data_IF_768208017490
#
_entry.id   IF_768208017490
#
_cell.length_a   1.000
_cell.length_b   1.000
_cell.length_c   1.000
_cell.angle_alpha   90.00
_cell.angle_beta   90.00
_cell.angle_gamma   90.00
#
_symmetry.space_group_name_H-M   'P 1'
#
loop_
_entity.id
_entity.type
_entity.pdbx_description
1 polymer ?
#
# COMPACT_ATOMS: atom_id res chain seq x y z
N UNK A 1 -27.24 30.39 -15.82
CA UNK A 1 -26.61 30.49 -14.83
C UNK A 1 -24.92 29.69 -14.94
N UNK A 2 -24.11 29.97 -14.34
CA UNK A 2 -22.77 28.96 -14.42
C UNK A 2 -23.61 28.05 -12.78
N UNK A 3 -22.98 27.34 -13.12
CA UNK A 3 -22.96 26.21 -11.65
C UNK A 3 -22.20 27.06 -10.42
N UNK A 4 -21.53 27.88 -10.57
CA UNK A 4 -20.45 28.50 -9.66
C UNK A 4 -21.25 29.77 -9.16
N UNK A 5 -22.52 30.74 -10.16
CA UNK A 5 -23.80 31.11 -9.81
C UNK A 5 -24.71 30.66 -8.66
N UNK A 6 -25.05 29.39 -8.86
CA UNK A 6 -26.00 28.46 -8.18
C UNK A 6 -25.62 28.55 -7.02
N UNK A 7 -24.12 27.93 -6.84
CA UNK A 7 -23.34 27.84 -5.43
C UNK A 7 -23.50 28.95 -4.98
N UNK A 8 -23.13 30.18 -5.37
CA UNK A 8 -23.20 31.21 -4.12
C UNK A 8 -24.42 31.93 -4.02
N UNK A 9 -25.47 31.91 -4.71
CA UNK A 9 -26.73 32.10 -4.63
C UNK A 9 -27.61 30.57 -3.52
N UNK A 10 -27.62 29.74 -3.89
CA UNK A 10 -27.81 28.65 -3.25
C UNK A 10 -27.38 27.86 -1.83
N UNK A 11 -25.98 28.40 -1.66
CA UNK A 11 -24.89 28.06 -0.66
C UNK A 11 -25.19 26.37 -0.74
N UNK A 12 -24.87 26.08 -1.57
CA UNK A 12 -24.94 24.20 -1.86
C UNK A 12 -23.64 24.46 -2.95
N UNK A 13 -23.20 23.05 -2.73
CA UNK A 13 -21.89 22.89 -3.48
C UNK A 13 -21.77 22.03 -4.57
N UNK A 14 -21.12 22.38 -5.65
CA UNK A 14 -21.04 22.15 -6.62
C UNK A 14 -21.48 20.57 -6.57
N UNK A 15 -20.78 19.81 -5.67
CA UNK A 15 -21.17 18.45 -5.66
C UNK A 15 -22.61 17.93 -5.45
N UNK A 16 -23.51 18.86 -4.32
CA UNK A 16 -25.02 18.59 -4.10
C UNK A 16 -25.46 18.39 -5.63
N UNK A 17 -25.23 19.37 -6.53
CA UNK A 17 -25.87 20.23 -7.71
C UNK A 17 -25.90 19.01 -8.55
N UNK A 18 -24.98 18.39 -8.89
CA UNK A 18 -24.21 17.25 -9.59
C UNK A 18 -24.81 16.11 -9.28
N UNK A 19 -24.90 15.53 -7.79
CA UNK A 19 -26.17 14.68 -7.50
C UNK A 19 -27.37 14.74 -7.38
N UNK A 20 -28.11 16.11 -7.58
CA UNK A 20 -29.72 16.13 -8.02
C UNK A 20 -29.23 15.70 -9.75
N UNK A 21 -28.61 16.20 -10.53
CA UNK A 21 -28.55 15.79 -11.37
C UNK A 21 -28.44 14.67 -12.15
N UNK A 22 -27.36 13.70 -11.32
CA UNK A 22 -27.44 12.37 -11.80
C UNK A 22 -28.78 11.56 -11.04
N UNK A 23 -29.10 11.72 -9.95
CA UNK A 23 -30.47 11.40 -9.44
C UNK A 23 -32.07 11.92 -9.92
N UNK A 24 -31.51 12.17 -11.56
CA UNK A 24 -32.93 12.84 -12.44
C UNK A 24 -33.97 13.69 -11.84
N UNK A 25 -33.34 14.86 -10.79
CA UNK A 25 -33.87 16.05 -10.26
C UNK A 25 -33.81 16.69 -11.29
N UNK A 26 -32.75 17.11 -11.71
CA UNK A 26 -33.05 18.62 -12.65
C UNK A 26 -31.87 17.93 -14.10
N UNK A 27 -32.31 18.70 -15.02
CA UNK A 27 -31.29 18.29 -16.29
C UNK A 27 -30.92 19.76 -16.74
N UNK A 28 -29.91 20.45 -16.47
CA UNK A 28 -29.72 21.68 -17.21
C UNK A 28 -29.27 21.58 -18.33
N UNK A 29 -29.62 22.20 -19.44
CA UNK A 29 -29.79 22.63 -20.81
C UNK A 29 -27.16 22.67 -20.49
N UNK A 30 -27.14 22.12 -22.36
CA UNK A 30 -25.72 22.65 -22.14
C UNK A 30 -25.53 23.78 -23.25
N UNK A 31 -24.63 25.09 -23.01
CA UNK A 31 -23.94 25.87 -23.78
C UNK A 31 -23.39 25.45 -25.27
N UNK A 32 -23.29 26.43 -26.40
CA UNK A 32 -22.48 25.74 -27.21
C UNK A 32 -20.75 25.67 -26.90
N UNK A 33 -20.43 25.78 -25.93
CA UNK A 33 -19.40 25.53 -25.17
C UNK A 33 -19.20 23.81 -24.52
N UNK A 34 -20.39 23.23 -24.44
CA UNK A 34 -20.46 22.30 -23.71
C UNK A 34 -20.68 22.22 -22.04
N UNK A 35 -20.32 23.83 -21.42
CA UNK A 35 -21.06 23.94 -20.21
C UNK A 35 -22.00 23.62 -19.84
N UNK A 36 -22.65 23.74 -18.57
CA UNK A 36 -23.68 24.00 -17.75
C UNK A 36 -24.54 24.77 -18.28
N UNK A 37 -25.54 25.09 -18.50
CA UNK A 37 -26.55 26.18 -18.17
C UNK A 37 -27.74 26.20 -17.65
N UNK A 38 -27.90 26.61 -15.98
CA UNK A 38 -28.32 26.66 -15.69
C UNK A 38 -29.79 27.62 -15.55
N UNK A 39 -30.94 27.53 -16.01
CA UNK A 39 -32.10 28.11 -16.68
C UNK A 39 -32.55 28.88 -14.65
N UNK A 40 -33.34 29.42 -14.78
CA UNK A 40 -34.20 30.07 -13.84
C UNK A 40 -34.78 29.01 -13.26
N UNK A 41 -35.75 28.47 -13.92
CA UNK A 41 -36.68 26.66 -13.57
C UNK A 41 -35.94 25.63 -12.72
N UNK A 42 -33.96 25.49 -13.16
CA UNK A 42 -33.62 24.86 -12.75
C UNK A 42 -33.06 25.50 -11.13
N UNK A 43 -33.00 26.45 -10.86
CA UNK A 43 -32.69 27.50 -9.77
C UNK A 43 -34.08 27.20 -9.04
N UNK A 44 -34.99 27.42 -9.40
CA UNK A 44 -36.79 27.47 -8.76
C UNK A 44 -36.44 25.86 -8.25
N UNK A 45 -36.35 25.26 -9.31
CA UNK A 45 -36.41 23.15 -8.60
C UNK A 45 -35.38 23.31 -7.79
N UNK A 46 -33.84 23.45 -7.92
CA UNK A 46 -33.08 23.77 -6.98
C UNK A 46 -33.23 24.28 -5.36
N UNK A 47 -34.16 25.61 -5.39
CA UNK A 47 -34.61 25.69 -3.98
C UNK A 47 -35.75 24.80 -3.39
N UNK A 48 -36.49 24.26 -4.37
CA UNK A 48 -37.48 22.99 -3.68
C UNK A 48 -36.82 22.16 -2.92
N UNK A 49 -35.87 21.65 -3.87
CA UNK A 49 -34.96 20.14 -3.44
C UNK A 49 -34.35 21.11 -1.80
N UNK A 50 -33.47 21.91 -2.31
CA UNK A 50 -33.14 22.97 -0.94
C UNK A 50 -33.63 22.77 0.04
N UNK A 51 -35.55 23.11 0.22
CA UNK A 51 -35.80 23.24 1.47
C UNK A 51 -36.41 21.80 1.56
N UNK A 52 -37.10 20.93 0.97
CA UNK A 52 -37.64 19.43 1.17
C UNK A 52 -36.45 18.79 1.68
N UNK A 53 -35.35 18.92 1.14
CA UNK A 53 -33.79 18.43 2.07
C UNK A 53 -33.90 18.80 3.26
N UNK A 54 -33.82 20.25 3.66
CA UNK A 54 -33.58 20.61 5.06
C UNK A 54 -34.93 20.06 6.01
N UNK A 55 -36.04 20.12 5.56
CA UNK A 55 -37.22 19.24 6.10
C UNK A 55 -36.95 17.67 6.45
N UNK A 56 -35.76 16.70 6.12
CA UNK A 56 -34.96 15.82 6.09
C UNK A 56 -35.62 14.47 5.14
N UNK A 57 -36.78 15.30 3.92
CA UNK A 57 -37.47 14.49 3.47
C UNK A 57 -36.61 13.48 2.69
N UNK A 58 -36.30 12.30 1.80
CA UNK A 58 -35.46 11.33 1.12
C UNK A 58 -35.40 11.87 -0.42
N UNK A 59 -34.43 11.75 -0.88
CA UNK A 59 -34.21 12.35 -2.40
C UNK A 59 -35.27 11.49 -3.34
N UNK A 60 -35.56 10.38 -2.58
CA UNK A 60 -36.95 9.38 -3.42
C UNK A 60 -38.07 10.07 -3.53
N UNK A 61 -38.53 10.29 -1.97
CA UNK A 61 -39.81 11.05 -2.05
C UNK A 61 -40.03 12.47 -2.83
N UNK A 62 -38.64 13.01 -2.70
CA UNK A 62 -38.68 14.66 -3.66
C UNK A 62 -38.97 14.05 -5.15
N UNK A 63 -38.14 12.74 -5.64
CA UNK A 63 -38.44 12.67 -6.98
C UNK A 63 -40.02 12.10 -7.09
N UNK A 64 -40.99 11.73 -6.23
CA UNK A 64 -41.95 10.82 -6.18
C UNK A 64 -42.79 12.04 -6.37
N UNK A 65 -42.85 12.73 -5.73
CA UNK A 65 -43.55 14.41 -5.91
C UNK A 65 -43.54 15.22 -6.85
N UNK A 66 -42.04 14.80 -6.91
CA UNK A 66 -41.96 16.35 -8.86
C UNK A 66 -42.49 15.04 -10.19
N UNK A 67 -42.70 13.93 -10.05
CA UNK A 67 -43.12 13.02 -10.97
C UNK A 67 -44.66 12.87 -10.51
N UNK A 68 -45.18 13.38 -9.82
CA UNK A 68 -46.77 12.90 -9.21
C UNK A 68 -47.19 11.61 -9.17
N UNK A 69 -46.02 10.91 -8.65
CA UNK A 69 -46.60 9.39 -7.92
C UNK A 69 -47.11 9.36 -6.86
N UNK A 70 -46.64 10.83 -6.47
CA UNK A 70 -47.18 11.36 -4.58
C UNK A 70 -47.39 12.84 -4.43
N UNK A 71 -48.96 13.10 -4.17
CA UNK A 71 -49.03 14.21 -4.04
C UNK A 71 -48.22 15.07 -2.66
N UNK A 72 -47.77 16.58 -2.69
CA UNK A 72 -46.56 16.71 -1.64
C UNK A 72 -47.79 16.51 -0.37
N UNK A 73 -49.16 16.94 -0.31
CA UNK A 73 -49.85 17.45 0.82
C UNK A 73 -49.24 16.13 1.57
N UNK A 74 -49.72 14.31 0.75
CA UNK A 74 -49.53 13.62 1.41
C UNK A 74 -47.85 13.52 1.98
N UNK A 75 -47.07 13.31 1.00
CA UNK A 75 -45.65 13.23 1.74
C UNK A 75 -44.83 14.16 2.66
N UNK A 76 -45.60 15.64 2.90
CA UNK A 76 -45.67 16.60 4.22
C UNK A 76 -46.23 15.73 5.28
N UNK A 77 -47.60 15.46 4.88
CA UNK A 77 -48.30 14.82 6.08
C UNK A 77 -47.69 13.66 6.50
N UNK A 78 -47.33 12.60 5.86
CA UNK A 78 -46.51 11.47 6.48
C UNK A 78 -45.02 11.73 6.98
N UNK A 79 -44.38 12.94 6.77
CA UNK A 79 -43.17 14.11 7.28
C UNK A 79 -43.80 14.24 8.70
N UNK A 80 -44.88 15.16 8.73
CA UNK A 80 -45.18 15.63 10.06
C UNK A 80 -45.94 14.46 10.79
N UNK A 81 -46.43 13.08 10.88
CA UNK A 81 -46.75 12.50 11.65
C UNK A 81 -45.76 11.72 11.70
N UNK A 82 -44.67 11.27 11.14
CA UNK A 82 -42.78 11.03 11.74
C UNK A 82 -42.47 11.73 12.99
N UNK A 83 -42.29 13.36 12.45
CA UNK A 83 -41.92 14.25 13.34
C UNK A 83 -42.22 14.23 14.87
N UNK A 84 -44.04 13.90 15.03
CA UNK A 84 -44.73 13.66 15.41
C UNK A 84 -44.64 12.66 16.61
N UNK A 85 -44.47 11.61 15.70
CA UNK A 85 -43.90 10.35 16.55
C UNK A 85 -42.31 10.45 17.39
N UNK A 86 -41.81 11.32 16.41
CA UNK A 86 -40.28 11.33 17.11
C UNK A 86 -40.41 12.74 18.24
N UNK A 87 -41.44 13.39 18.01
CA UNK A 87 -41.36 14.08 19.33
C UNK A 87 -41.69 13.66 20.56
N UNK A 88 -42.98 12.64 20.35
CA UNK A 88 -43.46 12.12 21.65
C UNK A 88 -42.59 11.19 21.84
N UNK A 89 -41.72 10.67 21.13
CA UNK A 89 -40.65 9.17 21.59
C UNK A 89 -39.70 10.17 22.67
N UNK A 90 -38.58 11.32 22.12
CA UNK A 90 -38.28 12.38 22.92
C UNK A 90 -38.42 12.80 23.92
N UNK A 91 -40.08 13.03 23.94
CA UNK A 91 -40.56 13.65 25.48
C UNK A 91 -40.55 12.28 26.25
N UNK A 92 -41.17 11.44 26.03
CA UNK A 92 -41.12 10.33 26.99
C UNK A 92 -39.89 9.68 27.41
N UNK A 93 -38.34 9.72 26.41
CA UNK A 93 -37.40 9.69 27.12
C UNK A 93 -36.66 10.71 28.07
N UNK A 94 -36.93 11.39 27.45
CA UNK A 94 -36.67 12.58 28.59
C UNK A 94 -37.40 12.55 29.84
N UNK A 95 -38.45 12.54 30.56
CA UNK A 95 -39.44 11.95 31.52
C UNK A 95 -38.91 10.45 31.88
N UNK A 96 -37.99 9.91 31.02
CA UNK A 96 -37.83 8.61 32.26
C UNK A 96 -36.76 9.40 32.98
N UNK A 97 -35.37 10.15 32.10
CA UNK A 97 -34.40 10.79 32.20
C UNK A 97 -34.73 11.27 33.35
N UNK A 98 -35.64 12.02 33.72
CA UNK A 98 -35.43 13.38 34.40
C UNK A 98 -36.42 12.07 36.16
N UNK A 99 -37.08 10.97 35.48
CA UNK A 99 -37.67 10.73 36.76
C UNK A 99 -36.09 9.68 37.52
N UNK A 100 -35.61 9.25 36.54
CA UNK A 100 -34.21 8.57 37.14
C UNK A 100 -33.55 9.31 37.68
N UNK A 101 -33.61 10.90 37.24
CA UNK A 101 -32.20 11.52 38.05
C UNK A 101 -32.75 11.92 39.08
N UNK A 102 -34.43 12.08 39.55
CA UNK A 102 -34.81 12.24 40.69
C UNK A 102 -34.63 11.30 41.70
N UNK A 103 -34.99 10.22 41.18
CA UNK A 103 -34.81 8.83 41.96
C UNK A 103 -33.38 9.11 42.87
N UNK A 104 -32.34 10.05 42.45
CA UNK A 104 -30.45 9.53 42.92
C UNK A 104 -30.45 8.47 43.26
N UNK A 105 -30.69 7.32 41.93
CA UNK A 105 -30.53 5.89 42.25
C UNK A 105 -29.25 5.93 41.57
N UNK A 106 -28.06 5.23 42.41
CA UNK A 106 -26.87 4.91 41.91
C UNK A 106 -27.12 3.53 40.98
N UNK A 107 -26.18 3.24 39.88
CA UNK A 107 -26.00 2.31 39.11
C UNK A 107 -26.18 1.34 39.63
N UNK A 108 -25.65 0.83 40.66
CA UNK A 108 -25.87 -0.86 41.42
C UNK A 108 -27.34 -1.16 42.21
N UNK A 109 -27.84 -0.10 41.96
CA UNK A 109 -29.25 0.03 43.55
C UNK A 109 -30.63 0.22 42.62
N UNK A 110 -30.18 0.34 40.96
CA UNK A 110 -31.53 0.71 40.16
C UNK A 110 -32.72 -0.20 40.02
N UNK A 111 -33.73 0.25 40.66
CA UNK A 111 -34.69 -0.90 40.00
C UNK A 111 -35.36 -0.85 38.26
N UNK A 112 -34.25 -1.42 37.66
CA UNK A 112 -34.76 -1.23 36.19
C UNK A 112 -36.18 -1.82 35.87
N UNK A 113 -37.09 -2.95 36.55
CA UNK A 113 -38.21 -3.33 36.02
C UNK A 113 -39.38 -2.25 36.53
N UNK A 114 -39.02 -1.00 37.55
CA UNK A 114 -39.71 0.09 37.70
C UNK A 114 -40.28 1.22 36.23
N UNK A 115 -38.81 1.33 35.85
CA UNK A 115 -38.54 2.27 34.79
C UNK A 115 -38.53 1.72 33.41
N UNK A 116 -38.61 0.20 33.33
CA UNK A 116 -39.07 -0.61 31.90
C UNK A 116 -40.59 -0.58 32.23
N UNK A 117 -41.19 -0.30 33.51
CA UNK A 117 -42.84 -0.69 33.40
C UNK A 117 -43.58 0.81 33.04
N UNK A 118 -42.60 1.50 33.41
CA UNK A 118 -43.21 3.14 33.02
C UNK A 118 -43.21 3.32 31.99
N UNK A 119 -41.68 3.09 30.91
CA UNK A 119 -42.07 3.39 29.68
C UNK A 119 -42.95 2.54 29.07
N UNK A 120 -43.01 1.06 29.03
CA UNK A 120 -44.26 0.32 28.84
C UNK A 120 -45.69 0.87 28.75
N UNK A 121 -45.82 1.45 29.89
CA UNK A 121 -47.87 2.10 30.24
C UNK A 121 -47.64 2.79 29.72
N UNK A 122 -46.47 3.99 29.18
CA UNK A 122 -46.15 5.34 28.46
C UNK A 122 -46.95 5.08 27.22
N UNK A 123 -45.93 4.23 26.50
CA UNK A 123 -45.59 3.89 24.93
C UNK A 123 -47.03 3.24 24.82
N UNK A 124 -47.82 4.17 24.06
CA UNK A 124 -48.87 2.87 22.71
C UNK A 124 -48.46 1.66 22.20
N UNK A 125 -48.55 0.54 22.20
CA UNK A 125 -48.08 -0.19 21.04
C UNK A 125 -47.44 -0.45 20.13
N UNK A 126 -47.34 0.51 19.19
CA UNK A 126 -46.73 1.08 18.17
C UNK A 126 -45.50 2.20 17.90
N UNK A 127 -44.79 2.44 19.52
CA UNK A 127 -43.91 3.39 19.07
C UNK A 127 -42.91 2.26 18.81
N UNK A 128 -41.78 2.72 18.06
CA UNK A 128 -40.69 1.73 17.08
C UNK A 128 -39.70 1.99 17.96
N UNK A 129 -39.45 3.73 18.70
CA UNK A 129 -38.20 3.63 19.41
C UNK A 129 -37.53 3.00 20.62
N UNK A 130 -38.53 2.53 21.06
CA UNK A 130 -38.61 1.28 22.39
C UNK A 130 -38.78 0.25 21.94
N UNK A 131 -38.89 -0.35 20.57
CA UNK A 131 -38.96 -1.90 20.09
C UNK A 131 -37.87 -2.78 20.78
N UNK A 132 -37.60 -3.91 21.09
CA UNK A 132 -36.92 -5.04 21.64
C UNK A 132 -36.46 -5.25 20.16
N UNK A 133 -37.50 -5.37 19.14
CA UNK A 133 -36.83 -5.39 17.75
C UNK A 133 -35.70 -4.62 16.86
N UNK A 134 -35.83 -3.30 17.67
CA UNK A 134 -34.90 -2.43 17.24
C UNK A 134 -33.65 -2.17 18.10
N UNK A 135 -33.45 -3.11 19.33
CA UNK A 135 -32.62 -2.77 20.16
C UNK A 135 -31.31 -4.61 19.93
N UNK A 136 -31.42 -4.15 18.18
CA UNK A 136 -30.29 -4.92 17.62
C UNK A 136 -29.38 -4.26 17.46
N UNK A 137 -28.04 -3.94 18.06
CA UNK A 137 -26.79 -3.64 17.36
C UNK A 137 -26.90 -3.69 16.07
N UNK A 138 -26.77 -3.25 15.06
CA UNK A 138 -26.80 -3.08 13.77
C UNK A 138 -25.57 -3.84 13.01
N UNK A 139 -26.39 -5.41 13.25
CA UNK A 139 -25.52 -6.05 12.29
C UNK A 139 -24.71 -6.05 10.76
N UNK A 140 -23.83 -5.96 10.60
CA UNK A 140 -23.22 -5.76 8.68
C UNK A 140 -22.49 -7.32 8.96
N UNK A 141 -23.26 -8.16 8.25
CA UNK A 141 -22.90 -9.34 7.60
C UNK A 141 -22.35 -9.61 6.72
N UNK A 142 -21.25 -9.29 6.37
CA UNK A 142 -20.22 -9.34 5.20
C UNK A 142 -18.92 -9.65 5.45
N UNK A 143 -18.76 -10.69 6.11
CA UNK A 143 -17.19 -10.84 6.24
C UNK A 143 -16.23 -11.31 5.12
N UNK A 144 -16.66 -11.82 3.98
CA UNK A 144 -15.71 -11.48 2.71
C UNK A 144 -15.52 -10.31 2.75
N UNK A 145 -16.17 -9.24 2.42
CA UNK A 145 -16.25 -7.66 2.60
C UNK A 145 -15.15 -6.97 3.41
N UNK A 146 -15.07 -8.01 4.31
CA UNK A 146 -14.41 -7.25 5.95
C UNK A 146 -13.02 -7.92 5.54
N UNK A 147 -13.03 -9.07 5.59
CA UNK A 147 -11.66 -10.09 5.09
C UNK A 147 -10.70 -9.41 4.09
N UNK A 148 -11.33 -9.12 2.44
CA UNK A 148 -10.41 -8.67 1.81
C UNK A 148 -10.03 -7.06 1.40
N UNK A 149 -11.32 -6.64 2.33
CA UNK A 149 -10.55 -5.17 2.46
C UNK A 149 -9.78 -5.43 3.46
N UNK A 150 -9.55 -6.09 4.52
CA UNK A 150 -8.04 -6.34 5.50
C UNK A 150 -7.06 -6.45 5.08
N UNK A 151 -7.03 -8.09 3.89
CA UNK A 151 -6.19 -8.16 3.35
C UNK A 151 -5.56 -7.36 2.18
N UNK A 152 -6.20 -6.27 1.49
CA UNK A 152 -5.93 -4.98 0.86
C UNK A 152 -4.70 -4.10 1.52
N UNK A 153 -5.70 -3.40 2.30
CA UNK A 153 -4.98 -2.88 3.12
C UNK A 153 -3.72 -3.38 3.62
N UNK A 154 -3.63 -4.25 4.40
CA UNK A 154 -2.18 -5.41 4.98
C UNK A 154 -1.08 -5.20 3.80
N UNK A 155 -1.72 -5.30 2.71
CA UNK A 155 -0.89 -5.71 1.17
C UNK A 155 -0.44 -4.30 1.05
N UNK A 156 -1.25 -2.95 1.38
CA UNK A 156 -0.72 -1.50 0.68
C UNK A 156 0.04 -1.02 2.44
N UNK A 157 0.26 -1.61 3.32
CA UNK A 157 1.14 -1.09 4.69
C UNK A 157 2.35 -1.78 4.17
N UNK A 158 2.47 -3.23 3.59
CA UNK A 158 3.78 -4.05 3.13
C UNK A 158 4.08 -3.02 2.08
N UNK A 159 3.61 -2.79 1.22
CA UNK A 159 4.12 -1.78 -0.28
C UNK A 159 5.03 -1.01 0.52
N UNK A 160 4.38 0.26 1.49
CA UNK A 160 5.10 1.27 1.94
C UNK A 160 6.07 0.32 2.70
N UNK A 161 6.32 -0.37 3.93
CA UNK A 161 7.35 -0.88 3.99
C UNK A 161 8.51 -1.21 3.23
N UNK A 162 8.13 -2.27 2.29
CA UNK A 162 9.26 -2.83 1.14
C UNK A 162 9.50 -1.44 0.15
N UNK A 163 8.99 -0.55 -0.04
CA UNK A 163 9.29 0.67 -0.66
C UNK A 163 10.59 1.08 -0.05
N UNK A 164 10.30 1.54 1.65
CA UNK A 164 11.14 2.35 2.47
C UNK A 164 12.61 1.02 2.74
N UNK A 165 12.12 0.08 3.08
CA UNK A 165 13.42 -0.74 3.21
C UNK A 165 14.35 -1.48 2.01
N UNK A 166 13.53 -1.17 0.89
CA UNK A 166 13.89 -1.52 -0.57
C UNK A 166 15.31 -0.17 -0.53
N UNK A 167 14.75 0.97 -1.22
CA UNK A 167 14.84 2.38 -1.61
C UNK A 167 15.60 3.18 -0.87
N UNK A 168 15.22 2.93 0.72
CA UNK A 168 15.96 3.85 1.02
C UNK A 168 16.94 3.51 2.19
N UNK A 169 16.49 2.43 3.05
CA UNK A 169 17.33 1.44 3.79
C UNK A 169 18.57 1.02 2.85
N UNK A 170 18.28 0.47 1.84
CA UNK A 170 18.59 -0.68 1.11
C UNK A 170 19.41 -2.17 1.87
N UNK A 171 18.30 -2.40 2.59
CA UNK A 171 18.08 -3.56 3.23
C UNK A 171 17.61 -4.88 2.34
N UNK A 172 18.30 -5.30 1.54
CA UNK A 172 18.36 -6.54 1.19
C UNK A 172 17.79 -7.79 2.21
N UNK A 173 16.25 -7.77 2.75
CA UNK A 173 15.76 -8.67 3.42
C UNK A 173 16.12 -10.24 3.08
N UNK A 174 15.81 -10.72 1.75
CA UNK A 174 16.23 -11.67 1.14
C UNK A 174 15.15 -13.07 1.87
N UNK A 175 14.93 -13.94 1.51
CA UNK A 175 13.79 -15.26 2.21
C UNK A 175 14.01 -15.70 3.19
N UNK A 176 13.01 -15.91 4.32
CA UNK A 176 13.05 -16.36 5.81
C UNK A 176 11.79 -16.20 6.44
N UNK A 177 11.45 -16.91 6.90
CA UNK A 177 10.06 -16.83 7.86
C UNK A 177 10.68 -16.22 8.94
N UNK A 178 11.37 -15.87 9.85
CA UNK A 178 11.55 -14.65 10.94
C UNK A 178 11.44 -13.17 9.99
N UNK A 179 12.00 -13.00 9.10
CA UNK A 179 12.15 -12.21 8.14
C UNK A 179 11.03 -11.50 7.69
N UNK A 180 9.99 -12.72 7.09
CA UNK A 180 8.56 -12.85 7.13
C UNK A 180 7.45 -12.04 8.14
N UNK A 181 8.08 -12.69 9.17
CA UNK A 181 7.37 -12.70 10.71
C UNK A 181 7.73 -10.73 10.77
N UNK A 182 8.76 -10.49 10.73
CA UNK A 182 9.21 -9.21 11.28
C UNK A 182 8.41 -8.12 10.53
N UNK A 183 8.17 -8.41 9.21
CA UNK A 183 7.47 -7.68 7.86
C UNK A 183 6.27 -7.48 8.36
N UNK A 184 5.86 -8.50 8.91
CA UNK A 184 4.32 -8.84 9.29
C UNK A 184 3.84 -7.41 10.19
N UNK A 185 4.71 -7.75 10.96
CA UNK A 185 4.49 -7.00 12.53
C UNK A 185 4.81 -5.57 12.10
N UNK A 186 5.98 -5.25 11.30
CA UNK A 186 5.81 -3.87 10.53
C UNK A 186 5.08 -3.25 10.23
N UNK A 187 4.15 -4.08 9.00
CA UNK A 187 2.73 -3.45 8.34
C UNK A 187 1.97 -3.75 9.39
N UNK A 188 1.51 -4.30 10.87
CA UNK A 188 0.99 -4.30 11.67
C UNK A 188 0.96 -3.09 12.11
N UNK A 189 2.18 -2.68 12.53
CA UNK A 189 2.87 -1.48 13.16
C UNK A 189 1.86 -0.10 12.68
N UNK A 190 2.58 0.05 11.18
CA UNK A 190 2.08 1.12 10.48
C UNK A 190 0.63 1.38 10.40
N UNK A 191 -0.30 -0.25 10.17
CA UNK A 191 -1.96 0.06 10.18
C UNK A 191 -2.48 0.52 11.93
N UNK A 192 -1.56 0.10 12.51
CA UNK A 192 -2.12 0.92 14.31
C UNK A 192 -1.71 2.67 14.07
N UNK A 193 -1.21 2.95 13.22
CA UNK A 193 -0.60 4.17 13.05
C UNK A 193 -1.96 4.77 11.86
N UNK A 194 -1.56 4.49 10.92
CA UNK A 194 -2.27 5.16 9.60
C UNK A 194 -4.32 4.89 9.08
N UNK A 195 -4.67 3.13 9.89
CA UNK A 195 -5.74 3.31 9.96
C UNK A 195 -6.82 4.05 11.03
N UNK A 196 -6.35 4.64 12.27
CA UNK A 196 -6.66 5.25 12.91
C UNK A 196 -7.03 7.20 12.48
N UNK A 197 -5.78 7.36 11.81
CA UNK A 197 -5.71 8.59 10.97
C UNK A 197 -7.20 8.53 9.73
N UNK A 198 -6.73 7.75 9.08
CA UNK A 198 -7.98 7.04 7.72
C UNK A 198 -9.48 7.12 8.58
N UNK A 199 -9.88 6.66 9.27
CA UNK A 199 -10.88 6.17 10.07
C UNK A 199 -11.36 7.35 10.85
N UNK A 200 -10.43 8.41 11.45
CA UNK A 200 -10.79 9.95 11.59
C UNK A 200 -11.35 10.68 10.66
N UNK A 201 -10.70 10.76 10.12
CA UNK A 201 -10.60 12.22 8.26
C UNK A 201 -11.97 11.35 7.82
N UNK A 202 -11.73 10.15 7.51
CA UNK A 202 -12.49 9.51 6.27
C UNK A 202 -13.77 8.89 6.55
N UNK A 203 -13.14 8.00 7.81
CA UNK A 203 -13.78 7.38 8.17
C UNK A 203 -14.01 6.07 7.43
N UNK A 204 -13.24 5.72 6.80
CA UNK A 204 -13.08 3.96 5.43
C UNK A 204 -11.46 4.23 5.63
N UNK A 205 -11.12 2.74 5.34
CA UNK A 205 -9.59 2.64 5.18
C UNK A 205 -9.74 2.35 3.58
N UNK A 206 -8.30 2.22 2.69
CA UNK A 206 -8.58 1.99 1.38
C UNK A 206 -9.27 0.66 1.23
N UNK A 207 -9.35 -0.40 1.48
CA UNK A 207 -9.66 -1.53 1.32
C UNK A 207 -10.88 -1.46 1.37
N UNK A 208 -11.84 -0.64 2.84
CA UNK A 208 -12.77 -0.88 3.00
C UNK A 208 -13.66 0.13 2.20
N UNK A 209 -13.18 1.81 1.57
CA UNK A 209 -13.44 2.34 0.73
C UNK A 209 -14.02 1.59 -0.76
N UNK A 210 -12.78 0.60 -0.80
CA UNK A 210 -13.10 -0.35 -2.23
C UNK A 210 -14.15 -1.06 -2.48
N UNK A 211 -14.88 -1.71 -1.41
CA UNK A 211 -15.90 -2.69 -0.41
C UNK A 211 -16.94 -1.90 -0.21
N UNK A 212 -16.87 -0.46 -0.45
CA UNK A 212 -17.87 0.72 -0.01
C UNK A 212 -18.15 0.61 1.57
N UNK A 213 -17.50 0.06 2.59
CA UNK A 213 -17.44 0.16 3.75
C UNK A 213 -17.22 1.38 4.19
N UNK A 214 -18.27 1.93 5.43
CA UNK A 214 -18.08 3.03 5.86
C UNK A 214 -17.98 3.16 7.63
N UNK A 215 -17.43 3.46 8.53
CA UNK A 215 -17.61 3.17 9.80
C UNK A 215 -18.09 4.64 10.33
N UNK A 216 -19.21 4.72 11.20
CA UNK A 216 -19.62 5.91 11.61
C UNK A 216 -19.48 5.44 13.13
N UNK A 217 -19.87 6.28 14.40
CA UNK A 217 -20.25 5.97 15.74
C UNK A 217 -21.88 6.35 15.49
N UNK A 218 -22.75 5.39 16.61
CA UNK A 218 -23.71 5.29 16.81
C UNK A 218 -24.66 6.45 16.44
N UNK A 219 -24.11 7.71 16.32
CA UNK A 219 -24.88 9.00 15.87
C UNK A 219 -24.36 9.22 14.98
N UNK A 220 -24.04 8.64 13.78
CA UNK A 220 -23.71 8.88 12.66
C UNK A 220 -22.50 9.32 12.24
N UNK A 221 -21.84 9.89 13.36
CA UNK A 221 -20.81 10.65 13.06
C UNK A 221 -19.61 9.79 12.74
N UNK A 222 -18.21 10.70 12.37
CA UNK A 222 -16.84 10.11 12.26
C UNK A 222 -16.35 9.70 13.62
N UNK A 223 -15.38 9.07 13.53
CA UNK A 223 -15.00 8.14 14.79
C UNK A 223 -13.60 9.34 15.22
N UNK A 224 -13.36 9.32 16.03
CA UNK A 224 -12.57 10.35 17.04
C UNK A 224 -11.22 9.62 16.73
N UNK A 225 -10.03 10.19 16.94
CA UNK A 225 -8.68 9.49 16.59
C UNK A 225 -8.80 8.18 17.94
N UNK A 226 -8.93 8.02 18.76
CA UNK A 226 -8.84 7.64 20.10
C UNK A 226 -10.07 6.46 19.74
N UNK A 227 -11.14 7.16 19.39
CA UNK A 227 -12.17 5.57 19.23
C UNK A 227 -11.82 4.84 17.98
N UNK A 228 -10.95 5.91 17.03
CA UNK A 228 -10.22 4.43 15.78
C UNK A 228 -9.00 3.77 16.09
N UNK A 229 -8.08 4.29 16.98
CA UNK A 229 -7.30 3.56 17.71
C UNK A 229 -7.74 2.14 18.11
N UNK A 230 -8.56 2.55 19.55
CA UNK A 230 -9.41 1.35 20.32
C UNK A 230 -10.10 0.14 19.68
N UNK A 231 -10.44 0.58 18.41
CA UNK A 231 -10.89 0.05 17.68
C UNK A 231 -10.13 -1.01 16.99
N UNK A 232 -9.07 -0.50 16.11
CA UNK A 232 -7.93 -0.87 15.21
C UNK A 232 -6.96 -1.89 15.63
N UNK A 233 -6.72 -1.61 17.40
CA UNK A 233 -6.30 -2.43 18.11
C UNK A 233 -7.15 -3.26 18.84
N UNK A 234 -8.90 -3.77 19.07
CA UNK A 234 -9.44 -4.35 19.01
C UNK A 234 -9.32 -5.54 17.79
N UNK A 235 -9.60 -4.97 17.11
CA UNK A 235 -9.11 -6.23 15.61
C UNK A 235 -7.81 -6.62 15.30
N UNK A 236 -6.62 -6.02 15.75
CA UNK A 236 -5.52 -6.80 16.38
C UNK A 236 -5.39 -7.61 17.21
N UNK A 237 -5.98 -7.20 18.30
CA UNK A 237 -5.81 -8.32 19.31
C UNK A 237 -6.79 -9.36 19.39
N UNK A 238 -8.26 -9.32 19.16
CA UNK A 238 -9.22 -10.01 19.18
C UNK A 238 -9.29 -10.72 18.09
N UNK A 239 -9.89 -9.70 16.79
CA UNK A 239 -9.83 -10.17 15.93
C UNK A 239 -9.31 -10.90 15.07
N UNK A 240 -7.61 -10.62 15.09
CA UNK A 240 -6.45 -10.92 14.41
C UNK A 240 -5.66 -11.91 15.41
N UNK A 241 -5.82 -12.56 16.38
CA UNK A 241 -5.37 -12.94 17.51
C UNK A 241 -3.48 -12.49 17.59
N UNK A 242 -3.06 -10.90 17.73
CA UNK A 242 -2.25 -10.60 17.51
C UNK A 242 -1.59 -11.15 16.37
N UNK A 243 -1.74 -11.55 15.10
CA UNK A 243 -1.58 -11.92 14.31
C UNK A 243 0.09 -13.20 14.55
N UNK A 244 -0.43 -13.92 15.55
CA UNK A 244 0.17 -15.09 16.04
C UNK A 244 0.16 -16.00 14.53
N UNK A 245 0.94 -16.99 14.26
CA UNK A 245 0.78 -17.57 13.23
C UNK A 245 -0.26 -18.73 13.45
N UNK A 246 -0.79 -19.53 12.54
CA UNK A 246 -2.14 -20.52 12.77
C UNK A 246 -3.02 -19.60 13.91
N UNK A 247 -2.58 -19.45 14.67
CA UNK A 247 -3.71 -18.61 15.75
C UNK A 247 -4.75 -17.64 14.88
N UNK A 248 -4.01 -16.77 14.50
CA UNK A 248 -4.62 -15.82 13.50
C UNK A 248 -5.69 -16.79 12.77
N UNK A 249 -4.90 -17.58 11.97
CA UNK A 249 -6.44 -18.21 11.19
C UNK A 249 -7.44 -18.81 12.04
N UNK A 250 -7.21 -19.77 13.03
CA UNK A 250 -8.24 -20.05 14.43
C UNK A 250 -9.00 -18.77 14.37
N UNK A 251 -8.49 -17.47 14.50
CA UNK A 251 -9.38 -16.44 15.06
C UNK A 251 -10.50 -15.49 14.18
N UNK A 252 -10.15 -15.48 13.02
CA UNK A 252 -10.22 -14.91 11.71
C UNK A 252 -11.45 -16.35 10.95
N UNK A 253 -11.71 -17.76 11.68
CA UNK A 253 -12.57 -18.82 12.00
C UNK A 253 -13.76 -18.35 12.43
N UNK A 254 -13.15 -18.03 13.84
CA UNK A 254 -14.40 -18.09 14.78
C UNK A 254 -14.81 -16.56 14.87
N UNK A 255 -14.04 -15.80 14.38
CA UNK A 255 -14.89 -14.08 13.65
C UNK A 255 -15.99 -14.57 12.63
N UNK A 256 -15.68 -15.46 11.58
CA UNK A 256 -16.05 -15.35 10.40
C UNK A 256 -17.58 -16.26 11.09
N UNK A 257 -17.65 -16.97 11.66
CA UNK A 257 -18.76 -17.76 12.03
C UNK A 257 -19.84 -17.02 13.43
N UNK A 258 -19.02 -15.75 14.12
CA UNK A 258 -19.68 -14.73 14.93
C UNK A 258 -20.35 -13.62 14.42
N UNK A 259 -19.76 -12.85 13.39
CA UNK A 259 -20.00 -12.21 12.05
C UNK A 259 -21.52 -11.97 11.82
N UNK A 260 -22.24 -12.95 12.15
CA UNK A 260 -23.78 -13.38 11.51
C UNK A 260 -24.80 -13.28 12.70
N UNK A 261 -24.24 -13.62 13.67
CA UNK A 261 -25.11 -14.02 14.73
C UNK A 261 -24.52 -12.56 16.15
N UNK A 262 -23.73 -11.94 16.18
CA UNK A 262 -23.33 -11.16 17.30
C UNK A 262 -22.32 -9.87 16.78
N UNK A 263 -22.88 -9.20 17.42
CA UNK A 263 -21.77 -7.80 16.85
C UNK A 263 -20.32 -7.80 17.50
N UNK A 264 -19.37 -8.05 16.94
CA UNK A 264 -17.57 -8.19 17.73
C UNK A 264 -17.55 -7.33 18.81
N UNK A 265 -16.86 -7.66 19.53
CA UNK A 265 -16.67 -6.56 20.92
C UNK A 265 -15.85 -5.48 20.23
N UNK A 266 -15.05 -4.94 19.57
CA UNK A 266 -14.55 -3.89 18.68
C UNK A 266 -15.48 -3.45 18.42
N UNK A 267 -16.87 -3.30 17.86
CA UNK A 267 -18.20 -2.35 17.27
C UNK A 267 -19.03 -2.67 18.02
N UNK A 268 -19.68 -2.64 19.20
CA UNK A 268 -20.28 -2.46 20.32
C UNK A 268 -21.07 -0.91 20.23
N UNK A 269 -19.74 0.24 20.06
CA UNK A 269 -20.22 1.56 19.80
C UNK A 269 -20.38 1.90 18.30
N UNK A 270 -19.74 0.97 17.89
CA UNK A 270 -20.17 1.81 15.72
C UNK A 270 -20.80 0.83 14.70
N UNK A 271 -21.28 1.29 13.83
CA UNK A 271 -21.64 1.03 13.14
C UNK A 271 -21.70 1.32 11.49
N UNK A 272 -21.61 0.23 10.62
CA UNK A 272 -20.99 0.19 9.75
C UNK A 272 -21.99 0.75 8.43
N UNK A 273 -21.88 1.18 7.76
CA UNK A 273 -22.70 1.54 6.56
C UNK A 273 -22.14 1.06 5.05
N UNK A 274 -23.04 0.43 4.39
CA UNK A 274 -22.91 -0.06 2.91
C UNK A 274 -23.20 0.96 1.97
N UNK A 275 -22.15 1.29 1.22
CA UNK A 275 -23.00 2.80 0.09
C UNK A 275 -23.44 1.21 -0.82
N UNK A 276 -22.98 0.56 -1.71
CA UNK A 276 -23.40 -0.37 -2.34
C UNK A 276 -23.00 -1.75 -2.53
N UNK A 277 -23.32 -2.94 -3.31
CA UNK A 277 -22.93 -4.19 -3.44
C UNK A 277 -22.53 -4.71 -4.58
N UNK A 278 -22.17 -3.59 -5.58
CA UNK A 278 -22.17 -4.00 -7.11
C UNK A 278 -20.59 -4.57 -7.29
N UNK A 279 -20.70 -5.74 -8.31
CA UNK A 279 -19.52 -6.33 -8.93
C UNK A 279 -18.00 -5.39 -9.09
N UNK A 280 -18.58 -4.35 -9.69
CA UNK A 280 -17.05 -3.37 -9.85
C UNK A 280 -16.27 -3.43 -8.85
N UNK A 281 -17.37 -3.71 -7.95
CA UNK A 281 -15.68 -3.44 -6.50
C UNK A 281 -14.76 -5.03 -6.26
N UNK A 282 -15.72 -5.76 -6.83
CA UNK A 282 -14.58 -6.82 -6.87
C UNK A 282 -13.85 -6.77 -7.61
N UNK A 283 -13.88 -6.40 -8.92
CA UNK A 283 -13.13 -6.31 -10.32
C UNK A 283 -12.06 -4.56 -9.53
N UNK A 284 -12.61 -3.52 -8.82
CA UNK A 284 -11.05 -2.39 -8.09
C UNK A 284 -10.32 -3.30 -6.83
N UNK A 285 -10.99 -4.12 -6.48
CA UNK A 285 -10.01 -5.06 -5.65
C UNK A 285 -9.33 -5.77 -5.90
N UNK A 286 -9.39 -6.56 -7.09
CA UNK A 286 -8.53 -7.65 -7.73
C UNK A 286 -7.38 -6.36 -8.81
N UNK A 287 -7.86 -5.58 -9.17
CA UNK A 287 -6.74 -4.54 -10.10
C UNK A 287 -6.21 -3.78 -9.28
N UNK A 288 -6.54 -3.95 -7.93
CA UNK A 288 -5.57 -3.22 -7.37
C UNK A 288 -4.66 -3.46 -6.38
N UNK A 289 -5.47 -5.16 -6.09
CA UNK A 289 -4.01 -5.79 -5.68
C UNK A 289 -3.05 -5.96 -6.24
N UNK A 290 -3.74 -6.29 -8.17
CA UNK A 290 -2.44 -6.51 -9.04
C UNK A 290 -1.56 -5.09 -8.74
N UNK A 291 -1.97 -4.09 -9.22
CA UNK A 291 -1.32 -3.03 -8.94
C UNK A 291 -0.18 -3.41 -8.12
N UNK A 292 -0.65 -3.56 -6.37
CA UNK A 292 0.14 -3.03 -5.25
C UNK A 292 1.17 -4.25 -5.77
N UNK A 293 0.91 -5.13 -6.46
CA UNK A 293 2.10 -6.64 -6.09
C UNK A 293 3.08 -5.80 -7.61
N UNK A 294 2.51 -5.74 -8.67
CA UNK A 294 3.02 -5.07 -9.48
C UNK A 294 4.27 -3.71 -9.17
N UNK A 295 3.21 -3.32 -8.44
CA UNK A 295 4.64 -1.40 -7.92
C UNK A 295 5.32 -2.55 -6.69
N UNK A 296 5.53 -3.38 -6.29
CA UNK A 296 5.80 -4.00 -4.92
C UNK A 296 7.05 -4.63 -5.97
N UNK A 297 6.96 -5.27 -7.04
CA UNK A 297 8.20 -5.85 -8.03
C UNK A 297 9.16 -4.81 -8.67
N UNK A 298 7.97 -3.44 -9.18
CA UNK A 298 9.30 -2.46 -9.41
C UNK A 298 9.95 -1.99 -8.76
N UNK A 299 9.47 -2.47 -7.77
CA UNK A 299 10.24 -0.90 -5.96
C UNK A 299 11.45 -2.24 -6.14
N UNK A 300 11.46 -3.94 -6.00
CA UNK A 300 12.58 -4.75 -5.92
C UNK A 300 13.70 -4.27 -7.20
N UNK A 301 12.61 -5.00 -8.06
CA UNK A 301 13.64 -4.52 -9.61
C UNK A 301 14.70 -2.95 -9.76
N UNK A 302 13.71 -1.82 -8.85
CA UNK A 302 13.93 -0.52 -9.29
C UNK A 302 15.44 -0.69 -7.60
N UNK A 303 15.35 -1.32 -6.71
CA UNK A 303 16.30 -1.87 -5.53
C UNK A 303 17.50 -1.68 -6.00
N UNK A 304 17.90 -2.32 -7.09
CA UNK A 304 18.99 -3.10 -7.72
C UNK A 304 19.90 -2.23 -8.03
N UNK A 305 19.40 -1.08 -8.51
CA UNK A 305 20.13 -0.04 -9.08
C UNK A 305 21.27 0.86 -7.87
N UNK A 306 22.76 0.98 -8.68
CA UNK A 306 23.42 1.58 -8.00
C UNK A 306 23.15 2.89 -7.58
N UNK A 307 23.71 3.30 -6.34
CA UNK A 307 23.13 4.90 -5.82
C UNK A 307 23.49 6.03 -6.45
N UNK A 308 25.14 5.95 -7.29
CA UNK A 308 25.33 7.15 -7.99
C UNK A 308 25.12 6.97 -9.55
N UNK A 309 23.90 7.88 -10.56
CA UNK A 309 23.92 7.41 -11.28
C UNK A 309 24.31 8.76 -12.55
N UNK A 310 24.13 8.13 -13.56
CA UNK A 310 24.68 9.35 -14.76
C UNK A 310 25.81 9.01 -14.93
N UNK A 311 26.74 10.01 -14.85
CA UNK A 311 28.13 10.33 -15.24
C UNK A 311 28.28 10.55 -13.82
N UNK A 312 29.23 9.91 -13.23
CA UNK A 312 29.48 9.37 -12.19
C UNK A 312 31.48 9.79 -12.09
N UNK A 313 32.01 10.19 -11.15
CA UNK A 313 33.36 10.11 -10.73
C UNK A 313 34.10 8.90 -9.58
N UNK A 314 35.32 8.66 -9.81
CA UNK A 314 35.67 7.74 -9.36
C UNK A 314 35.39 7.29 -8.04
N UNK A 315 35.22 8.49 -7.22
CA UNK A 315 34.78 8.20 -5.71
C UNK A 315 33.43 7.21 -5.78
N UNK A 316 32.24 8.31 -6.74
CA UNK A 316 31.13 7.40 -6.91
C UNK A 316 31.54 6.16 -7.25
N UNK A 317 32.20 5.79 -8.47
CA UNK A 317 31.73 4.35 -8.74
C UNK A 317 32.58 3.36 -7.40
N UNK A 318 33.39 3.64 -6.53
CA UNK A 318 33.75 2.58 -5.90
C UNK A 318 32.57 2.61 -4.78
N UNK A 319 31.84 3.79 -4.27
CA UNK A 319 30.53 3.88 -3.34
C UNK A 319 29.88 2.99 -4.04
N UNK A 320 29.52 3.06 -5.14
CA UNK A 320 28.66 2.23 -5.85
C UNK A 320 28.80 0.65 -5.84
N UNK A 321 30.31 0.48 -5.87
CA UNK A 321 30.59 -0.86 -5.97
C UNK A 321 30.14 -1.38 -4.51
N UNK A 322 30.83 -0.86 -3.12
CA UNK A 322 31.04 -1.37 -2.18
C UNK A 322 29.08 -1.27 -1.54
N UNK A 323 28.14 -0.43 -2.18
CA UNK A 323 26.77 -0.97 -1.60
C UNK A 323 26.06 -2.00 -2.66
N UNK A 324 26.84 -2.08 -4.02
CA UNK A 324 26.42 -3.46 -4.64
C UNK A 324 27.31 -4.27 -4.31
N UNK A 325 28.26 -4.82 -3.63
CA UNK A 325 28.79 -5.61 -2.97
C UNK A 325 28.26 -6.06 -1.40
N UNK A 326 27.37 -5.58 -0.80
CA UNK A 326 26.39 -4.94 0.41
C UNK A 326 25.30 -5.59 -0.04
N UNK A 327 24.37 -5.09 -0.93
CA UNK A 327 23.10 -4.99 -0.81
C UNK A 327 22.62 -6.91 -2.08
N UNK A 328 23.76 -7.24 -2.41
CA UNK A 328 24.02 -8.33 -3.40
C UNK A 328 24.77 -9.69 -2.70
N UNK A 329 24.95 -9.21 -0.98
CA UNK A 329 25.64 -10.05 -0.10
C UNK A 329 26.82 -10.51 -0.75
N UNK A 330 27.65 -9.80 -1.59
CA UNK A 330 29.01 -10.29 -2.24
C UNK A 330 30.16 -10.01 -0.77
N UNK A 331 30.52 -11.20 0.10
CA UNK A 331 31.42 -10.19 0.79
C UNK A 331 32.96 -11.09 0.28
N UNK A 332 34.03 -10.24 0.55
CA UNK A 332 35.28 -10.46 0.52
C UNK A 332 36.03 -10.22 1.50
N UNK A 333 35.61 -9.70 2.66
CA UNK A 333 36.07 -9.11 3.80
C UNK A 333 36.66 -8.14 3.57
N UNK A 334 36.72 -7.36 2.94
CA UNK A 334 37.21 -5.80 2.42
C UNK A 334 36.55 -5.01 1.30
N UNK A 335 36.71 -3.51 1.34
CA UNK A 335 35.75 -2.79 0.47
C UNK A 335 36.83 -1.54 -0.10
N UNK A 336 36.46 -1.35 -0.59
CA UNK A 336 37.15 -0.67 -2.11
C UNK A 336 37.25 0.85 -1.34
N UNK A 337 38.46 1.60 -0.74
CA UNK A 337 38.34 3.15 -0.50
C UNK A 337 38.44 4.05 -1.50
N UNK A 338 38.07 5.61 -1.40
CA UNK A 338 38.01 6.58 -1.80
C UNK A 338 39.12 6.54 -3.22
N UNK A 339 40.14 5.58 -2.87
CA UNK A 339 41.46 5.62 -4.02
C UNK A 339 41.12 4.48 -4.81
N UNK A 340 40.07 3.26 -4.68
CA UNK A 340 39.93 2.17 -4.99
C UNK A 340 40.96 1.23 -4.78
N UNK A 341 41.54 1.19 -3.73
CA UNK A 341 42.34 0.31 -2.67
C UNK A 341 41.65 -0.38 -1.94
N UNK A 342 41.55 -2.12 -2.14
CA UNK A 342 40.97 -2.61 -1.03
C UNK A 342 41.57 -2.37 -0.04
N UNK A 343 40.91 -2.84 1.07
CA UNK A 343 40.88 -2.24 2.39
C UNK A 343 39.84 -3.82 3.32
N UNK A 344 40.97 -4.09 4.19
CA UNK A 344 40.24 -5.42 5.12
C UNK A 344 39.11 -4.49 5.93
N UNK A 345 37.90 -5.17 6.12
CA UNK A 345 36.50 -4.77 6.85
C UNK A 345 36.50 -5.26 8.45
N UNK A 346 36.83 -4.44 9.06
CA UNK A 346 36.86 -4.85 10.44
C UNK A 346 35.79 -5.67 10.91
N UNK A 347 36.18 -6.56 10.67
CA UNK A 347 35.13 -8.46 10.77
C UNK A 347 35.40 -8.59 12.82
N UNK A 348 34.22 -8.40 13.21
CA UNK A 348 34.15 -9.19 14.55
C UNK A 348 34.32 -10.35 15.13
N UNK A 349 36.01 -11.19 14.46
CA UNK A 349 36.37 -13.04 14.53
C UNK A 349 35.96 -13.73 13.31
N UNK A 350 35.20 -13.27 12.17
CA UNK A 350 34.63 -13.56 11.74
C UNK A 350 36.23 -13.82 10.35
N UNK A 351 36.80 -15.05 10.32
CA UNK A 351 37.97 -15.80 8.87
C UNK A 351 37.04 -16.24 7.61
N UNK A 352 37.36 -15.12 6.91
CA UNK A 352 36.68 -15.44 5.23
C UNK A 352 38.14 -16.59 4.58
N UNK A 353 37.58 -17.36 4.07
CA UNK A 353 38.84 -18.32 3.74
C UNK A 353 38.17 -18.01 2.28
N UNK A 354 38.49 -17.12 1.36
CA UNK A 354 39.25 -17.14 0.20
C UNK A 354 39.55 -18.18 -0.81
N UNK A 355 39.59 -19.27 -1.41
CA UNK A 355 39.55 -20.44 -1.78
C UNK A 355 40.04 -20.01 -3.14
N UNK A 356 40.48 -18.78 -3.81
CA UNK A 356 40.65 -18.39 -4.88
C UNK A 356 42.54 -17.81 -4.84
N UNK A 357 42.95 -18.54 -5.46
CA UNK A 357 44.43 -18.57 -5.96
C UNK A 357 44.71 -17.29 -6.35
N UNK A 358 44.07 -16.13 -6.97
CA UNK A 358 43.80 -14.76 -7.89
C UNK A 358 43.94 -13.53 -7.20
N UNK A 359 44.25 -12.71 -6.46
CA UNK A 359 44.46 -11.47 -5.91
C UNK A 359 43.15 -10.56 -6.61
N UNK A 360 41.81 -10.15 -5.41
CA UNK A 360 40.95 -9.73 -5.93
C UNK A 360 41.41 -8.29 -7.01
N UNK A 361 41.03 -8.13 -8.19
CA UNK A 361 41.77 -6.92 -8.92
C UNK A 361 41.41 -5.68 -8.74
N UNK A 362 42.09 -4.73 -9.30
CA UNK A 362 41.68 -3.99 -9.51
C UNK A 362 40.95 -3.06 -10.48
N UNK A 363 40.27 -1.98 -10.02
CA UNK A 363 39.21 -1.93 -11.18
C UNK A 363 39.87 -0.36 -11.75
N UNK A 364 40.63 -0.44 -13.00
CA UNK A 364 41.47 0.74 -13.98
C UNK A 364 40.68 0.97 -14.66
N UNK A 365 40.23 2.46 -13.90
CA UNK A 365 39.08 3.76 -14.57
C UNK A 365 40.13 4.60 -15.33
N UNK A 366 39.60 4.56 -16.59
CA UNK A 366 39.50 5.72 -17.30
C UNK A 366 39.31 7.26 -17.72
N UNK A 367 39.75 8.35 -16.95
CA UNK A 367 38.48 9.57 -16.73
C UNK A 367 39.20 10.54 -17.81
N UNK A 368 37.71 11.30 -17.99
CA UNK A 368 37.95 12.43 -18.76
C UNK A 368 37.22 13.73 -18.28
N UNK A 369 37.14 14.70 -18.59
CA UNK A 369 36.36 16.00 -17.53
C UNK A 369 36.01 15.59 -16.24
N UNK A 370 36.94 14.63 -15.29
CA UNK A 370 36.84 14.16 -14.08
C UNK A 370 35.09 12.79 -13.83
N UNK A 371 34.98 12.97 -15.38
CA UNK A 371 33.95 11.85 -15.40
C UNK A 371 34.10 10.31 -16.27
N UNK A 372 34.27 9.12 -15.36
CA UNK A 372 34.27 7.94 -15.91
C UNK A 372 34.00 7.57 -17.38
N UNK A 373 35.09 7.21 -18.26
CA UNK A 373 34.64 6.78 -19.66
C UNK A 373 35.00 5.25 -19.98
N UNK A 374 35.85 4.60 -19.28
CA UNK A 374 36.11 3.36 -19.55
C UNK A 374 36.02 2.36 -17.60
N UNK A 375 36.12 1.45 -17.47
CA UNK A 375 36.33 0.77 -16.17
C UNK A 375 37.51 -0.55 -17.04
N UNK A 376 38.03 -0.74 -16.59
CA UNK A 376 39.06 -1.92 -16.99
C UNK A 376 39.56 -3.04 -15.95
N UNK A 377 38.91 -4.21 -16.09
CA UNK A 377 39.68 -5.53 -15.30
C UNK A 377 40.62 -6.33 -16.25
N UNK A 378 41.62 -6.23 -15.51
CA UNK A 378 42.90 -6.92 -16.30
C UNK A 378 42.84 -8.00 -14.85
N UNK A 379 43.25 -8.86 -15.34
CA UNK A 379 44.39 -10.24 -14.37
C UNK A 379 44.90 -10.99 -15.30
N UNK A 380 45.92 -10.88 -14.81
CA UNK A 380 47.42 -11.65 -15.43
C UNK A 380 47.73 -12.21 -14.61
N UNK A 381 47.80 -14.24 -15.00
CA UNK A 381 48.95 -15.01 -13.79
C UNK A 381 49.09 -16.03 -14.95
N UNK A 382 50.32 -16.54 -14.41
CA UNK A 382 50.99 -18.18 -14.69
C UNK A 382 50.82 -19.34 -13.15
N UNK A 383 50.12 -18.73 -12.67
CA UNK A 383 49.84 -19.67 -11.46
C UNK A 383 49.54 -21.19 -11.64
N UNK A 384 50.06 -22.39 -11.23
CA UNK A 384 49.92 -23.78 -10.80
C UNK A 384 48.71 -24.17 -10.15
N UNK A 385 47.86 -23.19 -10.12
CA UNK A 385 46.15 -23.71 -9.34
C UNK A 385 45.50 -23.42 -10.28
N UNK A 386 44.18 -24.02 -9.44
CA UNK A 386 42.89 -23.51 -10.79
C UNK A 386 42.65 -22.41 -10.56
N UNK A 387 41.86 -21.74 -11.87
CA UNK A 387 41.46 -20.71 -11.16
C UNK A 387 39.68 -20.75 -11.77
N UNK A 388 39.40 -19.93 -10.89
CA UNK A 388 38.22 -19.76 -11.02
C UNK A 388 37.20 -18.42 -12.22
N UNK A 389 36.46 -17.78 -12.53
CA UNK A 389 36.08 -16.96 -13.30
C UNK A 389 35.61 -16.04 -12.19
N UNK A 390 35.92 -14.52 -12.94
CA UNK A 390 35.70 -13.55 -11.99
C UNK A 390 34.47 -13.10 -11.89
N UNK A 391 33.29 -13.62 -11.97
CA UNK A 391 32.15 -13.04 -12.23
C UNK A 391 31.48 -12.13 -11.45
N UNK A 392 31.69 -12.48 -10.15
CA UNK A 392 31.64 -11.17 -9.01
C UNK A 392 32.23 -9.81 -9.25
N UNK A 393 33.27 -10.20 -9.68
CA UNK A 393 33.61 -8.64 -10.14
C UNK A 393 33.36 -7.89 -11.30
N UNK A 394 32.94 -8.65 -12.53
CA UNK A 394 32.26 -8.48 -13.72
C UNK A 394 30.88 -7.79 -13.05
N UNK A 395 30.11 -8.26 -12.68
CA UNK A 395 28.94 -8.35 -12.23
C UNK A 395 28.77 -6.99 -11.14
N UNK A 396 30.03 -6.84 -10.36
CA UNK A 396 30.01 -5.39 -9.76
C UNK A 396 29.91 -4.18 -10.31
N UNK A 397 31.31 -4.68 -11.41
CA UNK A 397 31.68 -3.38 -12.17
C UNK A 397 30.53 -2.82 -13.14
N UNK A 398 29.66 -4.13 -13.81
CA UNK A 398 28.15 -3.92 -14.42
C UNK A 398 27.03 -3.46 -13.91
N UNK A 399 27.12 -3.17 -12.44
CA UNK A 399 26.20 -2.76 -11.29
C UNK A 399 26.92 -1.80 -11.11
N UNK A 400 27.60 -0.78 -10.86
CA UNK A 400 28.88 0.33 -10.50
C UNK A 400 28.07 1.15 -11.51
N UNK A 401 28.70 0.67 -13.14
CA UNK A 401 29.07 1.87 -13.99
C UNK A 401 27.81 1.63 -14.60
N UNK A 402 27.47 -0.01 -15.77
CA UNK A 402 26.61 0.19 -16.61
C UNK A 402 25.35 0.47 -15.97
N UNK A 403 24.77 -0.37 -15.12
CA UNK A 403 23.32 0.31 -14.67
C UNK A 403 23.36 2.05 -14.07
N UNK A 404 24.43 2.39 -13.83
CA UNK A 404 24.44 3.64 -13.53
C UNK A 404 24.03 4.95 -14.37
N UNK A 405 24.18 4.15 -15.74
CA UNK A 405 23.55 4.94 -16.95
C UNK A 405 22.27 5.60 -16.77
N UNK A 406 21.83 6.78 -17.77
CA UNK A 406 20.40 7.24 -17.50
C UNK A 406 19.74 6.31 -18.55
N UNK A 407 20.23 5.83 -19.38
CA UNK A 407 19.53 4.99 -20.39
C UNK A 407 18.54 3.92 -19.28
N UNK A 408 19.07 3.25 -18.46
CA UNK A 408 19.12 1.78 -17.42
C UNK A 408 17.80 2.24 -16.59
N UNK A 409 17.66 1.37 -16.35
CA UNK A 409 16.32 1.62 -15.22
C UNK A 409 16.15 -0.17 -14.67
N UNK A 410 15.80 -0.12 -13.52
CA UNK A 410 15.58 -2.17 -12.96
C UNK A 410 15.01 -3.21 -14.04
N UNK A 411 13.66 -2.41 -14.57
CA UNK A 411 13.01 -2.85 -15.68
C UNK A 411 13.84 -3.55 -16.88
N UNK A 412 14.52 -2.67 -17.31
CA UNK A 412 15.81 -2.35 -18.56
C UNK A 412 16.98 -3.56 -18.49
N UNK A 413 17.32 -3.36 -17.04
CA UNK A 413 18.49 -3.75 -16.52
C UNK A 413 17.45 -5.68 -16.31
N UNK A 414 16.63 -5.90 -15.60
CA UNK A 414 16.54 -7.46 -15.73
C UNK A 414 15.96 -7.91 -17.22
N UNK A 415 15.33 -7.04 -18.23
CA UNK A 415 14.90 -7.24 -19.68
C UNK A 415 15.76 -7.48 -20.39
N UNK A 416 17.25 -6.99 -19.90
CA UNK A 416 18.43 -6.75 -20.95
C UNK A 416 19.07 -8.39 -20.85
N UNK A 417 19.26 -9.27 -19.67
CA UNK A 417 19.63 -10.65 -20.01
C UNK A 417 21.14 -10.06 -19.15
N UNK A 418 21.90 -8.94 -19.23
CA UNK A 418 23.30 -8.64 -18.94
C UNK A 418 23.87 -9.68 -17.94
N UNK A 419 23.52 -9.91 -16.63
CA UNK A 419 23.85 -10.90 -15.76
C UNK A 419 23.78 -12.03 -16.34
N UNK A 420 23.03 -12.77 -17.29
CA UNK A 420 23.54 -14.12 -17.76
C UNK A 420 24.15 -13.78 -19.02
N UNK A 421 24.72 -13.22 -19.80
CA UNK A 421 25.50 -12.44 -21.15
C UNK A 421 27.18 -12.97 -20.31
N UNK A 422 27.42 -11.98 -19.07
CA UNK A 422 28.90 -12.25 -18.25
C UNK A 422 29.21 -13.00 -17.78
N UNK A 423 28.28 -13.62 -17.24
CA UNK A 423 27.72 -15.30 -17.11
C UNK A 423 28.52 -16.40 -17.98
N UNK A 424 29.65 -16.29 -18.39
CA UNK A 424 29.68 -17.18 -20.08
C UNK A 424 31.21 -18.14 -19.49
N UNK A 425 31.93 -17.49 -18.37
CA UNK A 425 33.06 -17.95 -18.18
C UNK A 425 34.41 -17.51 -18.89
N UNK A 426 35.34 -18.35 -19.51
CA UNK A 426 36.73 -18.53 -20.02
C UNK A 426 36.28 -18.23 -20.83
N UNK A 427 35.43 -17.36 -21.82
CA UNK A 427 34.99 -16.85 -23.30
C UNK A 427 35.16 -15.73 -23.62
N UNK A 428 35.57 -15.48 -24.97
CA UNK A 428 35.63 -13.84 -25.66
C UNK A 428 33.92 -13.41 -25.99
N UNK A 429 33.43 -12.64 -25.23
CA UNK A 429 32.54 -11.84 -26.13
C UNK A 429 32.47 -10.21 -26.53
N UNK A 430 31.36 -9.48 -26.78
CA UNK A 430 31.44 -7.67 -26.91
C UNK A 430 29.90 -8.23 -27.19
N UNK A 431 29.53 -6.84 -26.67
CA UNK A 431 27.98 -6.34 -26.52
C UNK A 431 27.89 -4.87 -26.10
N UNK A 432 26.87 -4.29 -26.58
CA UNK A 432 26.68 -2.91 -26.03
C UNK A 432 25.37 -2.97 -25.14
N UNK A 433 24.93 -2.49 -24.94
CA UNK A 433 23.72 -2.24 -23.21
C UNK A 433 24.04 -0.41 -22.54
N UNK A 434 22.65 -0.25 -22.66
CA UNK A 434 23.11 1.61 -22.37
C UNK A 434 23.99 2.19 -22.47
N UNK A 435 24.41 2.09 -23.67
CA UNK A 435 25.36 3.24 -24.05
C UNK A 435 26.42 3.12 -23.90
N UNK A 436 26.94 1.66 -23.14
CA UNK A 436 28.24 1.09 -23.07
C UNK A 436 28.69 -0.19 -23.61
N UNK A 437 29.86 -0.30 -24.09
CA UNK A 437 30.05 -1.26 -24.68
C UNK A 437 30.75 -2.30 -23.76
N UNK A 438 30.33 -3.74 -23.51
CA UNK A 438 31.08 -4.41 -22.84
C UNK A 438 31.89 -5.32 -23.63
N UNK A 439 33.11 -5.71 -23.08
CA UNK A 439 33.92 -6.70 -23.55
C UNK A 439 34.83 -7.23 -22.62
N UNK A 440 34.42 -8.51 -23.20
CA UNK A 440 35.55 -9.70 -22.14
C UNK A 440 36.29 -10.30 -23.14
N UNK A 441 37.68 -10.26 -22.79
CA UNK A 441 38.59 -11.04 -23.51
C UNK A 441 39.69 -11.74 -22.78
N UNK A 442 39.81 -13.04 -23.50
CA UNK A 442 40.56 -14.19 -22.39
C UNK A 442 41.38 -14.74 -22.95
N UNK A 443 42.61 -15.50 -22.68
CA UNK A 443 43.83 -16.15 -23.40
C UNK A 443 44.07 -17.01 -22.11
N UNK A 444 43.96 -17.85 -22.27
CA UNK A 444 45.01 -19.46 -21.43
C UNK A 444 45.53 -20.32 -21.98
N UNK A 445 46.37 -20.87 -21.49
CA UNK A 445 47.21 -22.10 -22.29
C UNK A 445 48.05 -22.99 -20.69
N UNK A 446 47.91 -24.30 -21.23
CA UNK A 446 47.96 -24.90 -19.45
C UNK A 446 47.40 -25.54 -18.72
N UNK A 447 46.06 -25.36 -19.11
CA UNK A 447 44.69 -25.52 -18.32
C UNK A 447 43.67 -26.02 -19.29
N UNK A 448 42.93 -27.22 -19.13
CA UNK A 448 41.61 -27.78 -19.13
C UNK A 448 40.45 -27.28 -18.34
N UNK A 449 39.77 -26.41 -19.17
CA UNK A 449 38.55 -25.91 -18.76
C UNK A 449 37.26 -27.42 -18.55
N UNK A 450 36.76 -27.05 -17.23
CA UNK A 450 35.79 -27.66 -16.25
C UNK A 450 34.59 -27.15 -16.09
N UNK A 451 33.97 -27.23 -16.97
CA UNK A 451 32.01 -26.65 -16.47
C UNK A 451 32.53 -25.37 -17.54
N UNK A 452 32.17 -24.80 -16.71
CA UNK A 452 31.83 -22.98 -17.96
C UNK A 452 32.78 -21.90 -17.09
N UNK A 453 33.10 -23.17 -15.46
CA UNK A 453 33.26 -21.54 -14.45
C UNK A 453 34.74 -22.04 -13.83
N UNK A 454 35.42 -23.08 -13.99
CA UNK A 454 37.19 -23.39 -13.63
C UNK A 454 38.04 -23.46 -14.97
N UNK A 455 39.22 -23.35 -14.87
CA UNK A 455 40.37 -24.06 -14.77
C UNK A 455 40.85 -24.57 -14.41
N UNK A 456 41.20 -25.97 -14.83
CA UNK A 456 42.19 -26.78 -13.95
C UNK A 456 43.80 -26.75 -14.58
N UNK A 457 45.05 -26.78 -14.18
CA UNK A 457 46.17 -27.03 -14.61
C UNK A 457 46.60 -28.43 -15.14
N UNK A 458 47.19 -28.24 -16.48
CA UNK A 458 47.69 -29.69 -16.85
C UNK A 458 48.67 -29.79 -16.57
N UNK A 459 48.70 -30.86 -15.40
CA UNK A 459 50.61 -31.14 -15.30
C UNK A 459 51.62 -31.34 -16.36
N UNK A 460 52.63 -30.70 -15.96
CA UNK A 460 53.65 -30.59 -17.17
C UNK A 460 53.45 -29.53 -18.08
N UNK A 461 52.53 -28.85 -18.72
CA UNK A 461 52.30 -27.48 -19.14
C UNK A 461 52.82 -26.62 -18.87
N UNK A 462 53.26 -25.24 -19.31
CA UNK A 462 53.65 -23.63 -18.96
C UNK A 462 52.00 -23.58 -18.92
N UNK A 463 51.66 -22.81 -17.53
CA UNK A 463 50.41 -22.25 -16.95
C UNK A 463 50.35 -20.45 -17.87
N UNK A 464 49.49 -20.12 -18.19
CA UNK A 464 48.90 -18.67 -19.12
C UNK A 464 48.17 -18.67 -18.59
N UNK A 465 47.66 -17.70 -18.04
CA UNK A 465 45.81 -16.85 -18.38
C UNK A 465 46.05 -14.96 -18.12
N UNK A 466 45.29 -14.91 -19.15
CA UNK A 466 45.22 -13.46 -19.26
C UNK A 466 43.59 -13.36 -19.49
N UNK A 467 42.66 -12.12 -18.78
CA UNK A 467 41.78 -11.48 -18.73
C UNK A 467 41.27 -10.29 -18.81
N UNK A 468 40.74 -9.85 -20.23
CA UNK A 468 40.67 -8.48 -19.96
C UNK A 468 39.29 -8.37 -20.49
N UNK A 469 38.51 -7.16 -19.00
CA UNK A 469 37.27 -6.98 -19.12
C UNK A 469 36.93 -5.53 -19.16
N UNK A 470 36.55 -4.98 -19.93
CA UNK A 470 36.17 -3.74 -20.31
C UNK A 470 34.88 -3.18 -20.21
N UNK A 471 34.37 -2.03 -19.88
CA UNK A 471 32.95 -1.34 -20.07
C UNK A 471 33.48 -0.33 -20.41
N UNK A 472 33.26 0.27 -21.77
CA UNK A 472 33.70 1.11 -22.11
C UNK A 472 32.31 2.22 -22.67
N UNK A 473 32.54 3.56 -22.13
CA UNK A 473 31.35 4.34 -22.67
C UNK A 473 31.51 4.64 -24.48
N UNK A 474 30.61 4.30 -25.26
CA UNK A 474 30.26 4.82 -26.19
C UNK A 474 29.77 6.29 -26.99
N UNK A 475 30.96 6.75 -27.20
CA UNK A 475 30.58 8.21 -27.61
C UNK A 475 29.06 8.71 -28.35
N UNK A 476 28.56 9.56 -28.06
CA UNK A 476 26.90 10.01 -28.51
C UNK A 476 27.06 10.06 -30.37
#
# INVERSE_FOLDING_TARGET
MTIKEIEEVLYMSRSNIRFYEKEGLLEPQRDNNGYRDYTEKDLDTLRKIKLFRQLHLSVATIKQVQQGEQALSDAIQDKIEELNSDISDYMLAQKICQYIKNDDAKYGDIDAQKYLKELHTLTNKDTTYFSIQNDKIAIVPHPWRRYFARTLDLAFYGLIWIAFSYLVLRWNQGAGFIISLINAYISIGLMLVIEPLLLSTWGTTLGKWVFGLVIRNINGKKLTYRQAYQRTFGVFSIGMGYNIPIYNIIREIKCYGACDQEAMSWEEDFTYLIKDIKLFRAIAYVGLTIAISAIGILVILQAQMPIHRGNITAEQYYENCNDIMSYSKIDYGKSLNKQGKWVENDSDGIVIIELSSIPLPEHELIISEGIIKEVKIEIETDTNEWISDCINQKYIAVMSFLAAQKEMNGIRLYRSGIVDKINNGFRDYSFVEGGIRVTNKVEYRGYELFGDQHLFPIEGEKQYYHMVFTLEKIAP
#
